data_IF_923930196592
#
_entry.id   IF_923930196592
#
_cell.length_a   1.000
_cell.length_b   1.000
_cell.length_c   1.000
_cell.angle_alpha   90.00
_cell.angle_beta   90.00
_cell.angle_gamma   90.00
#
_symmetry.space_group_name_H-M   'P 1'
#
loop_
_entity.id
_entity.type
_entity.pdbx_description
1 polymer ?
#
# COMPACT_ATOMS: atom_id res chain seq x y z
N UNK A 1 -5.08 9.16 -12.76
CA UNK A 1 -5.19 9.67 -11.35
C UNK A 1 -3.77 8.81 -10.56
N UNK A 2 -3.45 7.92 -10.97
CA UNK A 2 -2.19 7.25 -10.53
C UNK A 2 -1.80 6.92 -11.43
N UNK A 3 -0.06 7.03 -11.56
CA UNK A 3 0.57 6.49 -13.12
C UNK A 3 0.77 5.19 -12.93
N UNK A 4 1.37 4.11 -14.04
CA UNK A 4 1.66 2.97 -14.56
C UNK A 4 0.34 2.29 -14.46
N UNK A 5 0.05 0.84 -14.19
CA UNK A 5 -0.56 -0.26 -14.83
C UNK A 5 -0.45 -1.16 -13.54
N UNK A 6 -2.08 -1.74 -13.50
CA UNK A 6 -1.76 -3.25 -12.48
C UNK A 6 -1.79 -4.18 -14.15
N UNK A 7 -0.81 -4.96 -14.23
CA UNK A 7 -0.85 -6.15 -14.88
C UNK A 7 -1.10 -7.44 -14.96
N UNK A 8 -1.27 -8.68 -15.57
CA UNK A 8 -1.19 -9.88 -15.15
C UNK A 8 0.52 -10.30 -13.84
N UNK A 9 -0.26 -11.27 -13.07
CA UNK A 9 0.99 -11.35 -12.27
C UNK A 9 2.13 -12.13 -13.03
N UNK A 10 2.93 -12.12 -12.73
CA UNK A 10 4.46 -12.79 -13.16
C UNK A 10 3.88 -14.27 -13.63
N UNK A 11 3.20 -14.93 -13.13
CA UNK A 11 3.56 -16.53 -13.13
C UNK A 11 2.32 -17.14 -13.75
N UNK A 12 1.15 -15.85 -14.60
CA UNK A 12 0.02 -15.93 -14.72
C UNK A 12 -1.10 -16.93 -14.45
N UNK A 13 -0.93 -17.05 -12.60
CA UNK A 13 -1.67 -17.71 -11.79
C UNK A 13 -2.54 -16.00 -11.16
N UNK A 14 -3.66 -16.65 -10.64
CA UNK A 14 -4.47 -15.99 -9.42
C UNK A 14 -4.07 -16.88 -8.18
N UNK A 15 -3.63 -15.25 -7.75
CA UNK A 15 -3.38 -15.22 -6.07
C UNK A 15 -4.26 -14.96 -5.09
N UNK A 16 -4.36 -15.57 -3.69
CA UNK A 16 -5.44 -15.38 -2.84
C UNK A 16 -4.63 -16.04 -1.40
N UNK A 17 -3.90 -15.12 -0.76
CA UNK A 17 -3.30 -15.05 -0.05
C UNK A 17 -3.19 -14.53 1.07
N UNK A 18 -2.10 -14.73 2.38
CA UNK A 18 -1.69 -13.35 3.01
C UNK A 18 -0.85 -12.75 2.52
N UNK A 19 -0.62 -11.34 2.66
CA UNK A 19 0.75 -10.93 2.16
C UNK A 19 1.20 -9.86 3.42
N UNK A 20 2.60 -10.01 3.84
CA UNK A 20 3.11 -8.94 4.50
C UNK A 20 3.27 -7.35 3.41
N UNK A 21 3.21 -6.38 4.19
CA UNK A 21 3.26 -5.10 3.13
C UNK A 21 4.28 -4.21 4.53
N UNK A 22 5.02 -3.33 4.08
CA UNK A 22 6.64 -2.50 5.02
C UNK A 22 5.79 -1.18 4.44
N UNK A 23 5.50 -0.01 5.49
CA UNK A 23 5.53 1.17 4.73
C UNK A 23 6.50 2.23 4.64
N UNK A 24 6.21 2.36 3.40
CA UNK A 24 7.36 2.97 2.49
C UNK A 24 7.53 4.54 3.11
N UNK A 25 6.36 4.68 3.05
CA UNK A 25 6.11 6.41 3.38
C UNK A 25 5.44 6.74 4.52
N UNK A 26 5.27 6.99 5.79
CA UNK A 26 4.58 6.98 7.01
C UNK A 26 4.20 8.45 7.26
N UNK A 27 4.32 9.49 6.61
CA UNK A 27 3.94 10.53 6.77
C UNK A 27 3.19 11.12 5.81
N UNK A 28 1.78 10.21 5.30
CA UNK A 28 0.79 10.67 4.31
C UNK A 28 -0.51 10.36 5.23
N UNK A 29 -1.41 11.02 4.44
CA UNK A 29 -2.96 10.84 4.87
C UNK A 29 -3.52 9.43 5.09
N UNK A 30 -2.43 8.57 4.27
CA UNK A 30 -3.44 6.87 4.28
C UNK A 30 -2.29 6.17 5.06
N UNK A 31 -1.21 6.64 5.66
CA UNK A 31 -0.30 6.11 6.77
C UNK A 31 0.50 6.42 8.04
N UNK A 32 -0.30 7.74 8.50
CA UNK A 32 -0.07 8.68 9.46
C UNK A 32 -0.01 7.88 10.78
N UNK A 33 -0.96 7.25 10.77
CA UNK A 33 -1.37 6.09 12.00
C UNK A 33 -0.75 4.92 12.62
N UNK A 34 0.00 4.28 11.28
CA UNK A 34 0.64 2.76 11.30
C UNK A 34 2.00 3.03 11.99
N UNK A 35 1.89 2.37 12.77
CA UNK A 35 2.77 2.40 14.12
C UNK A 35 4.43 1.98 13.12
N UNK A 36 5.02 2.75 13.84
CA UNK A 36 6.83 2.64 12.97
C UNK A 36 7.28 1.31 12.35
N UNK A 37 7.58 1.05 11.74
CA UNK A 37 8.45 -0.49 11.67
C UNK A 37 7.51 -1.88 11.70
N UNK A 38 6.01 -1.37 12.13
CA UNK A 38 5.00 -2.77 11.90
C UNK A 38 4.77 -3.42 10.46
N UNK A 39 5.30 -4.39 10.13
CA UNK A 39 4.34 -4.97 9.18
C UNK A 39 2.96 -5.09 9.35
N UNK A 40 2.46 -4.93 7.84
CA UNK A 40 0.88 -5.07 7.69
C UNK A 40 0.88 -5.93 7.39
N UNK A 41 -0.22 -7.00 7.87
CA UNK A 41 -0.83 -8.02 7.39
C UNK A 41 -2.40 -8.34 6.46
N UNK A 42 -2.04 -8.21 5.12
CA UNK A 42 -3.35 -7.87 4.95
C UNK A 42 -3.39 -9.36 3.35
N UNK A 43 -4.86 -9.52 3.55
CA UNK A 43 -5.08 -10.74 2.42
C UNK A 43 -5.32 -9.73 0.18
N UNK A 44 -4.76 -10.57 -0.68
CA UNK A 44 -5.04 -10.11 -1.38
C UNK A 44 -5.80 -11.28 -2.56
N UNK A 45 -6.45 -10.91 -3.67
CA UNK A 45 -6.92 -12.10 -4.14
C UNK A 45 -7.31 -11.14 -5.63
N UNK A 46 -6.19 -11.82 -6.59
CA UNK A 46 -5.95 -10.77 -7.61
C UNK A 46 -5.32 -11.75 -8.98
N UNK A 47 -5.84 -11.94 -10.19
CA UNK A 47 -5.14 -12.42 -11.30
C UNK A 47 -4.19 -10.97 -12.25
N UNK A 48 -4.72 -10.07 -11.85
CA UNK A 48 -3.99 -8.56 -12.17
C UNK A 48 -3.48 -7.87 -11.10
N UNK A 49 -2.46 -8.10 -10.29
CA UNK A 49 -1.84 -7.06 -9.57
C UNK A 49 -0.25 -6.96 -9.72
N UNK A 50 0.17 -7.11 -10.92
CA UNK A 50 1.58 -6.74 -11.01
C UNK A 50 1.80 -5.17 -11.26
N UNK A 51 1.88 -4.19 -10.61
CA UNK A 51 2.19 -3.02 -11.08
C UNK A 51 3.65 -2.88 -11.17
N UNK A 52 3.18 -2.00 -12.81
CA UNK A 52 4.50 -1.46 -13.84
C UNK A 52 4.37 -0.23 -14.29
N UNK A 53 5.20 0.20 -14.42
CA UNK A 53 5.41 1.63 -15.43
C UNK A 53 6.96 1.80 -15.39
N UNK A 54 7.30 2.61 -16.29
CA UNK A 54 8.03 2.96 -17.30
C UNK A 54 9.45 3.74 -16.08
N UNK A 55 10.98 3.25 -16.21
CA UNK A 55 12.18 4.03 -15.73
C UNK A 55 11.75 5.43 -15.23
N UNK A 56 11.30 6.06 -15.99
CA UNK A 56 11.65 7.85 -15.56
C UNK A 56 9.68 8.08 -14.73
N UNK A 57 9.18 7.18 -14.77
CA UNK A 57 7.68 6.90 -13.91
C UNK A 57 8.19 6.29 -12.45
N UNK A 58 9.22 5.29 -12.26
CA UNK A 58 9.55 4.76 -11.42
C UNK A 58 9.93 5.67 -9.94
N UNK A 59 11.49 6.60 -11.16
CA UNK A 59 12.34 7.06 -10.94
C UNK A 59 11.86 8.24 -9.60
N UNK A 60 10.61 9.03 -10.06
CA UNK A 60 10.12 10.10 -10.01
C UNK A 60 9.14 9.56 -8.79
N UNK A 61 8.37 8.57 -8.80
CA UNK A 61 7.25 7.70 -7.71
C UNK A 61 8.56 7.87 -6.60
N UNK A 62 9.93 7.10 -6.54
CA UNK A 62 10.86 7.17 -5.48
C UNK A 62 11.29 8.93 -5.22
N UNK A 63 11.65 9.53 -5.86
CA UNK A 63 11.90 10.64 -5.29
C UNK A 63 10.88 11.16 -4.78
N UNK A 64 9.88 10.99 -5.24
CA UNK A 64 8.83 12.28 -4.63
C UNK A 64 8.08 10.98 -3.49
N UNK A 65 8.48 10.09 -2.65
CA UNK A 65 7.73 9.24 -2.13
C UNK A 65 6.71 8.80 -2.33
N UNK A 66 6.03 9.08 -3.37
CA UNK A 66 4.88 8.47 -3.64
C UNK A 66 4.55 7.01 -3.45
N UNK A 67 5.66 5.86 -2.84
CA UNK A 67 5.01 4.99 -2.83
C UNK A 67 5.46 4.68 -1.49
N UNK A 68 3.58 3.93 -1.52
CA UNK A 68 3.37 4.07 0.14
C UNK A 68 3.27 2.83 1.13
N UNK A 69 3.14 1.99 -0.15
CA UNK A 69 3.76 0.38 1.11
C UNK A 69 4.26 -0.67 -0.15
N UNK A 70 5.22 -0.96 -0.10
CA UNK A 70 5.46 -2.15 -0.50
C UNK A 70 5.50 -3.66 0.15
N UNK A 71 5.12 -4.54 -0.97
CA UNK A 71 5.39 -6.01 -0.41
C UNK A 71 6.97 -6.49 0.46
N UNK A 72 6.62 -7.01 1.91
CA UNK A 72 7.87 -7.38 2.63
C UNK A 72 7.31 -8.70 3.06
N UNK A 73 8.02 -9.34 3.94
CA UNK A 73 8.09 -10.14 4.80
C UNK A 73 7.70 -9.85 6.16
N UNK A 74 7.59 -11.12 6.74
CA UNK A 74 6.70 -10.90 8.33
C UNK A 74 7.71 -10.23 9.10
N UNK A 75 9.57 -9.76 8.69
CA UNK A 75 10.15 -9.08 9.22
C UNK A 75 10.20 -7.33 8.83
N UNK A 76 9.39 -7.28 7.89
CA UNK A 76 8.94 -6.19 7.18
C UNK A 76 10.13 -5.91 5.93
N UNK A 77 11.15 -6.39 5.95
CA UNK A 77 11.90 -6.78 4.60
C UNK A 77 11.16 -6.93 3.18
N UNK A 78 11.57 -5.95 2.08
CA UNK A 78 11.00 -6.09 0.69
C UNK A 78 12.14 -6.89 0.48
N UNK A 79 11.92 -8.47 0.23
CA UNK A 79 12.38 -9.26 -0.75
C UNK A 79 12.14 -9.95 -2.02
N UNK A 80 12.34 -10.65 -2.67
CA UNK A 80 12.23 -10.72 -3.81
C UNK A 80 11.10 -12.18 -3.61
N UNK A 81 11.20 -12.69 -2.66
CA UNK A 81 10.40 -14.15 -2.37
C UNK A 81 9.14 -13.22 -1.83
N UNK A 82 9.45 -12.24 -0.90
CA UNK A 82 7.92 -11.30 -0.11
C UNK A 82 6.84 -11.03 -1.46
N UNK A 83 7.32 -10.73 -2.94
CA UNK A 83 6.54 -10.20 -4.15
C UNK A 83 5.72 -11.22 -4.69
N UNK A 84 4.63 -11.50 -4.18
CA UNK A 84 3.81 -12.44 -4.95
C UNK A 84 3.33 -12.66 -6.68
N UNK A 85 3.58 -11.32 -7.07
CA UNK A 85 2.98 -11.09 -8.47
C UNK A 85 3.81 -10.29 -9.80
N UNK A 86 5.12 -10.24 -9.01
CA UNK A 86 6.43 -9.22 -9.97
C UNK A 86 6.07 -8.09 -9.74
N UNK A 87 5.36 -7.10 -8.98
CA UNK A 87 5.41 -5.74 -8.99
C UNK A 87 6.65 -5.30 -9.21
N UNK A 88 7.04 -4.03 -9.48
CA UNK A 88 8.08 -3.35 -9.47
C UNK A 88 8.71 -2.52 -8.35
N UNK A 89 9.64 -3.05 -8.12
CA UNK A 89 10.18 -2.01 -6.79
C UNK A 89 9.43 -2.99 -5.81
N UNK A 90 8.77 -3.92 -5.44
CA UNK A 90 8.02 -4.58 -4.56
C UNK A 90 6.60 -3.89 -4.76
N UNK A 91 6.70 -2.75 -5.23
CA UNK A 91 4.89 -2.10 -4.90
C UNK A 91 3.76 -3.12 -4.59
N UNK A 92 3.07 -2.41 -3.79
CA UNK A 92 2.29 -2.83 -3.05
C UNK A 92 0.68 -1.70 -3.44
N UNK A 93 1.19 0.16 -3.08
CA UNK A 93 0.20 0.89 -3.51
C UNK A 93 1.33 2.03 -3.58
N UNK A 94 0.66 2.91 -4.16
CA UNK A 94 1.29 4.06 -4.75
C UNK A 94 0.28 5.20 -4.37
N UNK A 95 0.46 6.24 -4.11
CA UNK A 95 0.01 7.95 -4.00
C UNK A 95 0.31 8.55 -4.97
N UNK A 96 -0.87 9.49 -5.82
CA UNK A 96 -0.30 10.51 -6.40
C UNK A 96 0.53 11.59 -5.80
N UNK A 97 0.85 12.97 -6.83
CA UNK A 97 1.86 13.81 -6.14
C UNK A 97 1.11 14.56 -4.87
N UNK A 98 -0.59 14.94 -5.19
CA UNK A 98 -1.03 15.69 -4.31
C UNK A 98 -1.23 14.79 -2.68
N UNK A 99 -1.38 13.49 -2.30
CA UNK A 99 -1.21 12.77 -1.38
C UNK A 99 -2.76 13.03 -1.35
N UNK A 100 -3.66 12.55 -2.14
CA UNK A 100 -5.17 12.65 -2.01
C UNK A 100 -5.79 11.91 -2.45
N UNK A 101 -5.24 10.86 -3.05
CA UNK A 101 -5.98 9.63 -4.03
C UNK A 101 -4.56 8.61 -4.11
N UNK A 102 -5.09 7.40 -3.40
CA UNK A 102 -4.03 6.14 -3.13
C UNK A 102 -4.64 5.30 -4.05
N UNK A 103 -3.80 4.41 -3.82
CA UNK A 103 -3.97 2.55 -4.84
C UNK A 103 -3.57 1.58 -4.23
N UNK A 104 -3.65 0.44 -3.34
CA UNK A 104 -3.47 -0.45 -2.98
C UNK A 104 -4.13 -1.49 -3.41
N UNK A 105 -3.22 -2.75 -3.68
CA UNK A 105 -3.25 -4.12 -4.20
C UNK A 105 -4.01 -5.08 -3.14
N UNK A 106 -3.43 -4.89 -1.70
CA UNK A 106 -3.91 -5.60 -1.06
C UNK A 106 -5.37 -5.26 -0.43
N UNK A 107 -5.94 -5.97 0.10
CA UNK A 107 -7.46 -5.32 0.51
C UNK A 107 -7.41 -4.92 2.28
N UNK A 108 -7.76 -3.78 3.00
CA UNK A 108 -6.92 -3.38 4.11
C UNK A 108 -8.74 -3.35 4.41
N UNK A 109 -9.66 -3.31 4.11
CA UNK A 109 -11.20 -4.07 4.36
C UNK A 109 -11.13 -4.77 4.86
N UNK A 110 -10.49 -6.34 4.28
CA UNK A 110 -10.65 -7.64 4.28
C UNK A 110 -9.91 -8.05 5.68
N UNK A 111 -9.02 -6.54 6.61
CA UNK A 111 -7.93 -7.04 7.15
C UNK A 111 -8.15 -5.42 8.29
N UNK A 112 -9.51 -5.14 8.57
CA UNK A 112 -10.02 -4.45 9.67
C UNK A 112 -10.72 -4.42 11.09
N UNK A 113 -11.15 -6.25 10.71
CA UNK A 113 -11.81 -6.95 11.97
C UNK A 113 -11.36 -7.93 12.65
N UNK A 114 -11.33 -8.06 13.89
CA UNK A 114 -11.02 -9.61 14.35
C UNK A 114 -11.55 -10.56 13.42
N UNK A 115 -12.50 -10.90 13.41
CA UNK A 115 -13.73 -11.88 12.44
C UNK A 115 -12.78 -12.17 11.09
N UNK A 116 -11.93 -11.26 10.64
CA UNK A 116 -11.36 -11.36 9.31
C UNK A 116 -9.95 -11.82 9.47
N UNK A 117 -9.79 -12.24 10.74
CA UNK A 117 -7.90 -12.33 11.02
C UNK A 117 -6.96 -11.67 10.98
N UNK A 118 -7.04 -10.41 10.66
CA UNK A 118 -6.19 -9.17 10.86
C UNK A 118 -7.01 -7.68 11.50
N UNK A 119 -6.54 -6.90 12.21
CA UNK A 119 -6.93 -5.87 11.97
C UNK A 119 -5.86 -4.69 11.89
N UNK A 120 -5.01 -5.05 11.24
CA UNK A 120 -4.08 -4.26 10.19
C UNK A 120 -4.06 -3.09 9.48
N UNK A 121 -5.52 -3.03 8.87
CA UNK A 121 -5.72 -2.85 7.72
C UNK A 121 -6.64 -1.44 8.44
N UNK A 122 -7.06 -1.45 9.29
CA UNK A 122 -7.58 -0.55 10.11
C UNK A 122 -7.08 0.73 10.24
N UNK A 123 -5.51 0.71 10.47
CA UNK A 123 -4.88 1.69 10.47
C UNK A 123 -4.66 2.38 9.06
N UNK A 124 -5.28 2.19 8.11
CA UNK A 124 -4.89 2.73 7.08
C UNK A 124 -6.22 3.78 7.04
N UNK A 125 -7.27 3.11 7.48
CA UNK A 125 -8.75 4.09 7.09
C UNK A 125 -8.51 5.16 8.95
N UNK A 126 -7.91 4.52 9.74
CA UNK A 126 -8.03 5.75 11.05
C UNK A 126 -6.64 6.96 10.31
N UNK A 127 -6.06 6.39 9.37
CA UNK A 127 -5.19 7.17 8.95
C UNK A 127 -5.44 8.40 8.06
N UNK A 128 -7.00 8.03 7.48
CA UNK A 128 -7.61 8.63 6.51
C UNK A 128 -8.62 9.78 7.25
N UNK A 129 -9.51 8.65 8.59
CA UNK A 129 -10.12 9.86 9.24
C UNK A 129 -9.23 11.02 10.13
N UNK A 130 -8.29 10.57 10.22
CA UNK A 130 -7.31 11.76 11.15
C UNK A 130 -6.70 13.05 10.10
N UNK A 131 -6.91 12.69 9.40
CA UNK A 131 -6.21 13.65 8.14
C UNK A 131 -7.08 14.50 7.34
N UNK A 132 -8.58 14.00 7.70
CA UNK A 132 -9.98 14.74 7.70
C UNK A 132 -10.22 15.79 8.65
N UNK A 133 -10.08 15.00 10.18
CA UNK A 133 -10.52 15.74 11.32
C UNK A 133 -9.19 17.15 11.13
N UNK A 134 -8.24 16.82 10.95
CA UNK A 134 -6.94 17.66 10.83
C UNK A 134 -7.82 18.86 10.02
N UNK A 135 -7.89 18.63 8.51
CA UNK A 135 -8.47 19.40 7.96
C UNK A 135 -10.08 20.30 8.09
N UNK A 136 -10.50 19.81 8.48
CA UNK A 136 -11.95 20.39 9.27
C UNK A 136 -11.31 21.63 10.34
N UNK A 137 -10.62 20.83 10.78
CA UNK A 137 -10.03 22.07 12.31
C UNK A 137 -9.51 23.08 12.03
N UNK A 138 -8.43 22.96 11.03
CA UNK A 138 -7.63 24.03 10.38
C UNK A 138 -8.54 24.79 9.75
N UNK A 139 -9.82 24.22 8.49
CA UNK A 139 -10.69 25.58 8.24
C UNK A 139 -11.43 26.06 9.27
N UNK A 140 -11.60 25.85 9.94
CA UNK A 140 -12.67 26.52 11.55
C UNK A 140 -12.15 27.31 12.40
N UNK A 141 -10.42 27.78 12.38
CA UNK A 141 -9.59 28.33 12.78
C UNK A 141 -9.16 30.23 11.67
#
# INVERSE_FOLDING_TARGET
>A
LLPGALIRNRDLQFHCEQVFLRTANPSTPFTSRIPAGKPLRMPIAHGEGCYFADEPTLTRLQANRQILWQYADAAGEPTERSNPNGSLLNIAGIANDRFNVAGLMPHPDRASEDILGSTDGRWIFESMVAALEARRTAASA
#
